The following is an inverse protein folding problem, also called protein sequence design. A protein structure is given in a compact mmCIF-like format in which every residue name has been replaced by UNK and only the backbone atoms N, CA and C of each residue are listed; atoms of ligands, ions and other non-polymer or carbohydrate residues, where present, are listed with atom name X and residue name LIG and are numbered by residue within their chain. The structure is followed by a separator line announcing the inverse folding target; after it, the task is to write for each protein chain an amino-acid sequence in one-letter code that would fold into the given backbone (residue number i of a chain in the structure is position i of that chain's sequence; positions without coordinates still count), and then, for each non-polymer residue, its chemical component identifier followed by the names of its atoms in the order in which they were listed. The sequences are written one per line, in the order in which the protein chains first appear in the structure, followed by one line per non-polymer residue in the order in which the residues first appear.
data_IF_901653130393
#
_entry.id   IF_901653130393
#
_cell.length_a   1.000
_cell.length_b   1.000
_cell.length_c   1.000
_cell.angle_alpha   90.00
_cell.angle_beta   90.00
_cell.angle_gamma   90.00
#
_symmetry.space_group_name_H-M   'P 1'
#
loop_
_entity.id
_entity.type
_entity.pdbx_description
1 polymer ?
#
# COMPACT_ATOMS: atom_id res chain seq x y z
N UNK A 1 -3.07 14.91 11.46
CA UNK A 1 -1.96 14.68 12.74
C UNK A 1 -1.65 12.99 13.11
N UNK A 2 -2.74 12.75 13.35
CA UNK A 2 -3.37 10.95 14.11
C UNK A 2 -1.61 10.04 13.12
N UNK A 3 -1.83 10.35 11.84
CA UNK A 3 -1.17 9.33 11.08
C UNK A 3 0.58 9.66 11.21
N UNK A 4 0.80 10.98 11.47
CA UNK A 4 2.15 11.03 11.83
C UNK A 4 2.23 10.31 12.99
N UNK A 5 1.94 10.49 13.97
CA UNK A 5 1.87 9.95 14.99
C UNK A 5 1.94 8.17 15.14
N UNK A 6 1.40 7.58 14.81
CA UNK A 6 0.80 6.10 14.25
C UNK A 6 2.25 5.55 13.53
N UNK A 7 2.56 6.43 12.41
CA UNK A 7 4.06 5.86 11.60
C UNK A 7 5.12 6.03 12.70
N UNK A 8 5.34 7.08 13.51
CA UNK A 8 6.89 7.14 14.57
C UNK A 8 6.13 6.02 15.34
N UNK A 9 5.21 5.29 15.71
CA UNK A 9 4.87 4.99 16.89
C UNK A 9 5.58 2.94 16.53
N UNK A 10 4.77 3.01 14.95
CA UNK A 10 5.13 1.83 14.35
C UNK A 10 6.50 1.93 14.13
N UNK A 11 7.48 3.31 13.46
CA UNK A 11 8.52 3.34 13.22
C UNK A 11 9.70 2.05 15.05
N UNK A 12 9.01 3.41 15.68
CA UNK A 12 9.44 2.83 16.78
C UNK A 12 9.54 1.51 17.29
N UNK A 13 8.42 0.45 17.28
CA UNK A 13 7.83 -0.90 17.31
C UNK A 13 8.87 -1.33 16.28
N UNK A 14 9.73 -1.02 15.28
CA UNK A 14 10.03 -1.91 14.64
C UNK A 14 11.15 -1.84 14.86
N UNK A 15 11.81 -0.57 15.48
CA UNK A 15 13.64 -0.10 15.89
C UNK A 15 13.71 -0.71 17.23
N UNK A 16 12.43 -1.18 17.79
CA UNK A 16 12.93 -2.05 19.33
C UNK A 16 12.91 -3.24 19.09
N UNK A 17 12.49 -3.89 17.91
CA UNK A 17 11.57 -5.33 17.88
C UNK A 17 10.81 -5.68 18.50
N UNK A 18 9.70 -4.93 18.41
CA UNK A 18 8.29 -5.12 19.52
C UNK A 18 7.40 -5.35 18.03
N UNK A 19 8.09 -5.29 16.88
CA UNK A 19 6.84 -5.41 15.33
C UNK A 19 6.19 -6.63 15.68
N UNK A 20 5.38 -7.62 16.40
CA UNK A 20 5.26 -8.55 16.05
C UNK A 20 3.91 -8.34 15.27
N UNK A 21 4.22 -9.36 13.94
CA UNK A 21 2.89 -9.83 13.44
C UNK A 21 1.68 -10.45 14.82
N UNK A 22 0.14 -10.61 13.80
CA UNK A 22 -0.56 -11.13 14.32
C UNK A 22 -1.37 -11.73 13.30
N UNK A 23 -0.45 -12.98 12.99
CA UNK A 23 -0.85 -13.93 12.07
C UNK A 23 -2.20 -14.65 12.32
N UNK A 24 -2.76 -14.55 11.22
CA UNK A 24 -4.09 -15.80 10.74
C UNK A 24 -4.02 -16.20 9.54
N UNK A 25 -5.07 -16.79 9.02
CA UNK A 25 -5.65 -16.98 7.88
C UNK A 25 -6.85 -16.05 7.25
N UNK A 26 -6.34 -15.61 6.07
CA UNK A 26 -7.45 -14.21 6.09
C UNK A 26 -7.51 -14.72 4.23
N UNK A 27 -9.01 -14.18 4.39
CA UNK A 27 -9.58 -14.10 2.65
C UNK A 27 -8.81 -12.94 2.47
N UNK A 28 -8.12 -13.27 1.07
CA UNK A 28 -6.89 -11.81 1.18
C UNK A 28 -7.55 -10.75 -0.07
N UNK A 29 -8.71 -11.66 -1.08
CA UNK A 29 -9.07 -10.64 -2.45
C UNK A 29 -10.08 -9.66 -1.50
N UNK A 30 -11.08 -10.06 -0.51
CA UNK A 30 -11.95 -9.66 -0.40
C UNK A 30 -11.34 -8.25 0.53
N UNK A 31 -10.12 -8.90 1.08
CA UNK A 31 -9.43 -8.10 2.14
C UNK A 31 -8.62 -6.56 1.47
N UNK A 32 -8.18 -6.70 0.24
CA UNK A 32 -7.49 -6.08 -0.20
C UNK A 32 -8.71 -5.06 -1.09
N UNK A 33 -9.78 -5.87 -1.75
CA UNK A 33 -11.08 -5.42 -2.83
C UNK A 33 -11.81 -4.21 -1.28
N UNK A 34 -12.19 -4.45 -0.01
CA UNK A 34 -12.78 -3.60 0.65
C UNK A 34 -12.46 -2.26 0.75
N UNK A 35 -10.61 -2.29 1.29
CA UNK A 35 -9.43 -1.10 1.02
C UNK A 35 -9.53 -0.53 0.00
N UNK A 36 -9.61 -1.29 -0.81
CA UNK A 36 -9.40 -0.18 -1.91
C UNK A 36 -11.02 0.17 -2.87
N UNK A 37 -11.76 -0.15 -2.20
CA UNK A 37 -13.33 0.47 -2.62
C UNK A 37 -13.52 1.34 -1.40
N UNK A 38 -13.30 1.73 -0.34
CA UNK A 38 -13.38 2.55 0.69
C UNK A 38 -12.11 3.84 0.15
N UNK A 39 -11.06 3.25 -0.88
CA UNK A 39 -10.46 5.05 -0.90
C UNK A 39 -10.98 5.09 -2.61
N UNK A 40 -12.17 4.68 -2.97
CA UNK A 40 -12.90 5.14 -4.29
C UNK A 40 -13.02 6.64 -4.00
N UNK A 41 -14.20 6.98 -3.04
CA UNK A 41 -14.92 8.00 -3.34
C UNK A 41 -13.64 9.42 -3.00
N UNK A 42 -11.79 9.14 -2.11
CA UNK A 42 -11.12 9.86 -2.24
C UNK A 42 -10.56 10.00 -3.69
N UNK A 43 -10.28 9.03 -4.52
CA UNK A 43 -9.59 8.97 -5.38
C UNK A 43 -10.59 9.97 -6.65
N UNK A 44 -11.61 9.60 -6.64
CA UNK A 44 -12.95 10.44 -7.50
C UNK A 44 -13.02 11.98 -6.86
N UNK A 45 -12.34 12.11 -5.61
CA UNK A 45 -12.66 13.45 -5.44
C UNK A 45 -11.26 14.66 -6.10
N UNK A 46 -10.47 13.86 -6.34
CA UNK A 46 -9.34 14.05 -7.30
C UNK A 46 -9.29 13.85 -8.61
N UNK A 47 -10.25 13.21 -9.40
CA UNK A 47 -10.46 12.67 -10.65
C UNK A 47 -9.65 11.44 -11.14
N UNK A 48 -9.28 10.86 -9.77
CA UNK A 48 -8.87 9.73 -10.51
C UNK A 48 -9.85 8.33 -10.45
N UNK A 49 -9.59 7.57 -11.20
CA UNK A 49 -10.08 6.58 -11.06
C UNK A 49 -9.79 5.18 -10.83
N UNK A 50 -10.42 4.41 -9.77
CA UNK A 50 -9.60 2.82 -9.43
C UNK A 50 -10.16 2.22 -9.54
N UNK A 51 -9.39 0.91 -10.55
CA UNK A 51 -9.77 -0.47 -11.22
C UNK A 51 -9.13 -1.27 -9.61
N UNK A 52 -10.31 -2.43 -9.71
CA UNK A 52 -9.96 -3.79 -9.06
C UNK A 52 -9.95 -4.94 -9.75
N UNK A 53 -9.06 -6.03 -10.35
CA UNK A 53 -8.75 -7.39 -10.55
C UNK A 53 -8.14 -8.26 -10.06
N UNK A 54 -8.30 -9.60 -10.15
CA UNK A 54 -8.26 -10.93 -9.98
C UNK A 54 -7.80 -11.84 -10.84
N UNK A 55 -7.13 -12.75 -10.55
CA UNK A 55 -7.20 -14.19 -11.49
C UNK A 55 -8.04 -15.62 -10.54
N UNK A 56 -8.49 -15.05 -9.45
CA UNK A 56 -9.04 -15.75 -8.47
C UNK A 56 -10.08 -14.89 -7.85
N UNK A 57 -11.19 -15.59 -7.45
CA UNK A 57 -12.21 -14.93 -6.97
C UNK A 57 -12.11 -14.71 -5.33
N UNK A 58 -11.32 -15.92 -4.72
CA UNK A 58 -11.43 -15.94 -2.84
C UNK A 58 -9.73 -16.77 -2.55
N UNK A 59 -8.69 -16.74 -2.00
CA UNK A 59 -8.02 -17.00 -1.54
C UNK A 59 -7.55 -16.49 -0.15
N UNK A 60 -7.19 -17.96 0.52
CA UNK A 60 -6.24 -17.67 1.89
C UNK A 60 -5.00 -17.68 2.16
N UNK A 61 -4.35 -17.01 2.54
CA UNK A 61 -3.00 -16.74 3.41
C UNK A 61 -2.99 -16.84 5.24
N UNK A 62 -2.13 -17.01 5.34
CA UNK A 62 -1.29 -16.70 6.63
C UNK A 62 -1.04 -15.22 6.71
N UNK A 63 -1.11 -13.86 6.86
CA UNK A 63 -1.31 -12.91 7.45
C UNK A 63 -1.55 -11.97 8.65
N UNK A 64 -1.12 -10.67 8.42
CA UNK A 64 -1.69 -10.12 9.96
C UNK A 64 -2.54 -9.14 8.94
N UNK A 65 -3.93 -9.28 8.80
CA UNK A 65 -4.87 -7.98 7.85
C UNK A 65 -4.52 -6.61 8.38
N UNK A 66 -4.40 -6.41 9.73
CA UNK A 66 -3.90 -5.19 10.06
C UNK A 66 -2.90 -4.43 9.61
N UNK A 67 -1.77 -5.08 9.14
CA UNK A 67 -0.43 -4.82 8.26
C UNK A 67 -0.69 -4.92 6.92
N UNK A 68 -1.85 -5.27 6.13
CA UNK A 68 -1.89 -5.81 4.95
C UNK A 68 -3.03 -4.39 4.60
N UNK A 69 -3.91 -3.88 5.69
CA UNK A 69 -4.48 -3.08 5.79
C UNK A 69 -3.68 -1.36 5.59
N UNK A 70 -2.79 -1.26 6.07
CA UNK A 70 -1.95 -0.44 6.44
C UNK A 70 -0.60 -0.31 5.16
N UNK A 71 -0.42 -1.71 4.18
CA UNK A 71 0.38 -1.86 3.68
C UNK A 71 -0.24 -1.20 1.62
N UNK A 72 -1.88 -1.59 2.01
CA UNK A 72 -2.63 -1.65 0.82
C UNK A 72 -3.17 0.31 0.81
N UNK A 73 -3.56 0.42 1.87
CA UNK A 73 -3.96 1.70 1.89
C UNK A 73 -2.56 3.18 2.24
N UNK A 74 -1.44 2.70 2.27
CA UNK A 74 -0.30 3.40 1.71
C UNK A 74 0.39 3.28 0.54
N UNK A 75 0.00 2.45 -0.53
CA UNK A 75 0.10 2.42 -1.90
C UNK A 75 -0.96 2.92 -2.56
N UNK A 76 -2.27 3.01 -2.25
CA UNK A 76 -3.13 3.51 -2.94
C UNK A 76 -3.08 5.32 -2.48
N UNK A 77 -2.69 5.61 -1.39
CA UNK A 77 -2.76 7.09 -0.60
C UNK A 77 -1.55 7.71 -1.56
N UNK A 78 -0.32 6.98 -1.47
CA UNK A 78 0.91 7.05 -2.56
C UNK A 78 0.51 7.57 -4.05
N UNK A 79 -0.63 6.52 -4.66
CA UNK A 79 -0.78 6.55 -5.83
C UNK A 79 -1.72 7.27 -6.01
N UNK A 80 -2.89 7.71 -5.35
CA UNK A 80 -3.29 9.03 -5.29
C UNK A 80 -3.13 10.45 -5.41
N UNK A 81 -2.05 10.03 -4.79
CA UNK A 81 -1.13 11.74 -4.04
C UNK A 81 -0.37 12.22 -5.53
N UNK A 82 0.11 11.12 -6.00
CA UNK A 82 1.15 11.44 -7.37
C UNK A 82 0.40 11.49 -8.69
N UNK A 83 -0.82 10.45 -8.69
CA UNK A 83 -1.39 10.66 -9.95
C UNK A 83 -2.49 11.27 -10.03
N UNK A 84 -2.43 13.13 -9.08
CA UNK A 84 -3.78 13.96 -8.94
C UNK A 84 -2.42 14.77 -10.21
N UNK A 85 -1.43 14.96 -10.85
CA UNK A 85 -0.70 15.50 -11.81
C UNK A 85 -0.43 15.07 -13.28
N UNK A 86 -1.24 14.16 -13.34
CA UNK A 86 -1.45 12.81 -15.06
C UNK A 86 -2.09 13.49 -15.32
N UNK A 87 -1.00 13.99 -16.69
CA UNK A 87 -1.71 15.02 -17.88
C UNK A 87 -2.99 14.52 -18.88
N UNK A 88 -3.52 12.97 -18.35
CA UNK A 88 -4.11 12.09 -19.51
C UNK A 88 -5.44 11.38 -18.37
N UNK A 89 -6.06 12.14 -17.41
CA UNK A 89 -7.02 11.62 -16.34
C UNK A 89 -5.93 10.27 -15.42
N UNK A 90 -6.41 10.21 -14.52
CA UNK A 90 -5.73 9.78 -13.44
C UNK A 90 -6.63 7.99 -13.42
N UNK A 91 -5.73 7.07 -13.44
CA UNK A 91 -5.88 5.95 -13.33
C UNK A 91 -4.94 4.85 -12.42
N UNK A 92 -5.70 4.55 -11.62
CA UNK A 92 -4.92 3.42 -10.59
C UNK A 92 -5.56 1.95 -10.70
N UNK A 93 -4.66 0.99 -10.51
CA UNK A 93 -5.16 -0.46 -11.50
C UNK A 93 -4.52 -1.28 -9.74
N UNK A 94 -5.09 -1.94 -9.42
CA UNK A 94 -4.53 -2.88 -8.08
C UNK A 94 -4.92 -4.01 -8.70
N UNK A 95 -4.31 -4.97 -9.22
CA UNK A 95 -3.56 -6.24 -9.35
C UNK A 95 -4.25 -7.42 -8.57
N UNK A 96 -4.46 -8.64 -7.84
CA UNK A 96 -3.95 -9.43 -7.61
C UNK A 96 -3.99 -10.87 -8.16
N UNK A 97 -2.82 -11.54 -8.35
CA UNK A 97 -2.56 -12.47 -9.00
C UNK A 97 -1.75 -13.64 -8.15
N UNK A 98 -2.65 -14.71 -8.39
CA UNK A 98 -1.84 -16.10 -7.57
C UNK A 98 -1.63 -16.48 -8.63
N UNK A 99 0.20 -17.22 -8.00
CA UNK A 99 1.03 -18.03 -8.50
C UNK A 99 0.81 -19.14 -7.18
N UNK A 100 1.52 -20.19 -7.96
CA UNK A 100 1.80 -21.25 -6.99
C UNK A 100 2.63 -21.01 -5.57
N UNK A 101 3.40 -20.44 -5.60
CA UNK A 101 4.59 -20.63 -3.87
C UNK A 101 3.78 -18.51 -3.99
N UNK A 102 3.38 -17.79 -4.45
CA UNK A 102 3.62 -16.00 -4.53
C UNK A 102 1.80 -15.89 -4.21
N UNK A 103 1.89 -14.82 -4.20
CA UNK A 103 0.56 -13.88 -4.04
C UNK A 103 1.41 -12.40 -4.76
N UNK A 104 1.05 -11.97 -5.56
CA UNK A 104 1.38 -10.77 -5.75
C UNK A 104 0.16 -9.92 -5.81
N UNK A 105 0.29 -8.67 -5.49
CA UNK A 105 -0.55 -7.36 -5.16
C UNK A 105 -0.01 -6.25 -5.96
N UNK A 106 -0.48 -5.86 -7.20
CA UNK A 106 -0.01 -4.67 -7.75
C UNK A 106 -0.67 -3.47 -7.77
N UNK A 107 -0.25 -2.25 -7.43
CA UNK A 107 -0.44 -0.81 -7.61
C UNK A 107 -0.19 -0.70 -8.56
N UNK A 108 -0.37 -0.14 -9.86
CA UNK A 108 -0.16 0.47 -10.90
C UNK A 108 -0.93 1.85 -11.17
N UNK A 109 0.16 2.66 -11.54
CA UNK A 109 -0.71 4.36 -11.31
C UNK A 109 0.33 4.94 -12.61
N UNK A 110 -0.55 5.74 -13.49
CA UNK A 110 -0.48 6.69 -14.29
C UNK A 110 0.06 7.97 -14.02
N UNK A 111 0.81 8.46 -12.98
CA UNK A 111 0.92 9.57 -12.15
C UNK A 111 2.17 10.03 -12.67
N UNK A 112 3.55 11.13 -11.62
CA UNK A 112 4.78 11.44 -12.28
C UNK A 112 5.55 10.37 -12.65
N UNK A 113 5.51 8.97 -11.97
CA UNK A 113 6.65 8.48 -12.35
C UNK A 113 7.51 8.68 -10.92
N UNK A 114 8.86 8.05 -11.10
CA UNK A 114 9.86 8.14 -10.11
C UNK A 114 11.65 8.05 -11.04
N UNK A 115 12.02 8.76 -10.54
CA UNK A 115 13.07 9.08 -11.37
C UNK A 115 14.00 7.53 -10.95
N UNK A 116 14.98 7.00 -12.23
CA UNK A 116 15.60 5.68 -12.02
C UNK A 116 16.62 5.74 -10.54
N UNK A 117 17.38 6.72 -10.52
CA UNK A 117 17.97 6.93 -9.18
C UNK A 117 17.58 7.37 -7.63
N UNK A 118 16.23 7.15 -7.76
CA UNK A 118 15.50 7.45 -6.65
C UNK A 118 14.83 5.46 -6.24
N UNK A 119 14.69 4.99 -7.26
CA UNK A 119 13.81 3.58 -7.21
C UNK A 119 14.27 2.79 -6.08
N UNK A 120 15.48 2.69 -5.29
CA UNK A 120 16.34 1.62 -4.30
C UNK A 120 16.06 2.69 -3.28
N UNK A 121 15.49 3.76 -2.73
CA UNK A 121 15.86 4.86 -1.79
C UNK A 121 14.57 5.02 -1.68
N UNK A 122 13.61 5.10 -2.61
CA UNK A 122 12.40 5.70 -1.56
C UNK A 122 11.73 4.41 -0.66
N UNK A 123 12.10 3.58 -0.47
CA UNK A 123 12.12 2.73 1.06
C UNK A 123 13.08 3.20 1.91
N UNK A 124 13.79 4.30 1.55
CA UNK A 124 14.63 4.43 2.80
C UNK A 124 13.51 5.74 3.63
N UNK A 125 13.90 5.88 5.28
CA UNK A 125 13.22 6.77 5.98
C UNK A 125 13.11 7.93 5.58
N UNK A 126 12.79 9.25 5.69
CA UNK A 126 12.20 10.34 5.82
C UNK A 126 13.14 10.97 4.26
N UNK A 127 12.87 9.75 2.99
CA UNK A 127 13.59 10.84 1.78
C UNK A 127 12.26 10.99 1.22
N UNK A 128 12.42 11.86 0.58
CA UNK A 128 11.14 12.78 -0.29
C UNK A 128 11.78 12.78 -1.77
N UNK A 129 11.09 12.54 -2.77
CA UNK A 129 11.60 12.51 -4.44
C UNK A 129 12.21 14.16 -4.51
N UNK A 130 11.74 15.26 -3.72
CA UNK A 130 11.33 16.52 -4.46
C UNK A 130 11.49 17.42 -3.03
N UNK A 131 13.02 18.21 -3.04
CA UNK A 131 13.35 19.50 -1.92
C UNK A 131 13.07 20.87 -2.58
N UNK A 132 12.24 20.52 -3.96
CA UNK A 132 12.10 21.96 -4.84
C UNK A 132 10.21 22.12 -4.48
N UNK A 133 9.85 20.90 -4.31
CA UNK A 133 8.30 21.52 -4.60
C UNK A 133 7.49 21.39 -3.18
N UNK A 134 8.36 22.91 -2.62
CA UNK A 134 8.23 23.37 -1.33
C UNK A 134 7.10 23.67 -0.12
N UNK A 135 5.77 23.49 -0.95
CA UNK A 135 4.54 23.50 -0.21
C UNK A 135 2.88 22.58 -0.74
N UNK A 136 2.97 21.68 -1.38
CA UNK A 136 1.74 20.89 -1.71
C UNK A 136 1.97 19.41 -1.20
N UNK A 137 2.69 18.87 -0.80
CA UNK A 137 2.99 17.33 -0.71
C UNK A 137 3.23 17.26 0.71
N UNK A 138 2.29 17.13 1.60
CA UNK A 138 2.59 16.42 2.61
C UNK A 138 2.45 15.16 3.16
N UNK A 139 3.37 14.17 3.69
CA UNK A 139 4.13 13.15 3.98
C UNK A 139 5.32 13.33 4.77
N UNK A 140 5.65 11.98 5.52
CA UNK A 140 6.56 12.17 6.35
C UNK A 140 7.63 11.32 6.24
N UNK A 141 7.34 10.90 4.65
CA UNK A 141 8.95 10.42 4.16
C UNK A 141 9.19 8.65 5.09
N UNK A 142 8.20 8.03 5.46
CA UNK A 142 8.43 6.82 6.54
C UNK A 142 7.54 6.37 5.89
N UNK A 143 6.11 6.28 4.84
CA UNK A 143 5.08 5.39 4.81
C UNK A 143 5.50 4.35 3.90
N UNK A 144 6.57 4.22 3.08
CA UNK A 144 7.26 3.18 2.24
C UNK A 144 7.94 2.05 2.82
N UNK A 145 8.64 2.99 4.11
CA UNK A 145 9.43 2.54 4.73
C UNK A 145 8.36 1.13 5.48
N UNK A 146 7.70 1.99 6.06
CA UNK A 146 6.99 0.89 6.87
C UNK A 146 6.16 -0.18 6.33
N UNK A 147 5.61 0.18 4.59
CA UNK A 147 5.20 -0.58 4.03
C UNK A 147 6.49 -2.27 3.59
N UNK A 148 7.39 -1.71 3.26
CA UNK A 148 8.82 -2.47 3.22
C UNK A 148 8.54 -3.50 4.25
N UNK A 149 9.05 -2.96 5.59
CA UNK A 149 9.31 -3.57 6.85
C UNK A 149 7.72 -4.54 6.82
N UNK A 150 6.76 -4.06 7.26
CA UNK A 150 5.77 -4.84 6.98
C UNK A 150 5.22 -6.14 5.92
N UNK A 151 6.08 -5.72 5.04
CA UNK A 151 5.88 -7.20 3.54
C UNK A 151 7.30 -8.29 4.33
N UNK A 152 8.24 -7.58 4.40
CA UNK A 152 9.18 -8.05 5.38
C UNK A 152 9.20 -9.60 6.06
N UNK A 153 8.24 -8.41 7.59
CA UNK A 153 7.98 -9.62 8.25
C UNK A 153 6.86 -10.60 7.90
N UNK A 154 5.97 -10.45 6.81
CA UNK A 154 5.01 -11.61 6.32
C UNK A 154 6.12 -12.40 5.14
N UNK A 155 7.57 -12.13 5.34
CA UNK A 155 7.94 -13.12 4.49
C UNK A 155 8.25 -12.81 2.91
N UNK A 156 7.67 -11.89 2.53
CA UNK A 156 7.68 -11.16 1.45
C UNK A 156 8.44 -10.40 0.93
N UNK A 157 8.19 -9.28 -0.53
CA UNK A 157 9.47 -8.60 -0.34
C UNK A 157 8.12 -7.24 -1.75
N UNK A 158 9.14 -6.17 -1.56
CA UNK A 158 8.09 -5.41 -2.10
C UNK A 158 9.33 -4.51 -3.59
N UNK A 159 8.60 -4.33 -4.10
CA UNK A 159 9.55 -3.66 -5.64
C UNK A 159 8.72 -2.67 -5.82
N UNK A 160 9.59 -1.59 -6.99
CA UNK A 160 8.58 -0.66 -8.01
C UNK A 160 9.59 -0.68 -9.21
N UNK A 161 8.58 -1.11 -9.95
CA UNK A 161 8.93 -0.33 -11.77
C UNK A 161 8.18 0.83 -12.02
N UNK A 162 9.09 2.03 -12.45
CA UNK A 162 8.81 3.09 -12.59
C UNK A 162 9.23 3.89 -14.00
N UNK A 163 8.69 4.33 -14.66
CA UNK A 163 9.18 5.68 -15.57
C UNK A 163 8.86 7.22 -15.62
N UNK A 164 9.52 7.71 -15.21
CA UNK A 164 9.60 9.54 -15.09
C UNK A 164 7.83 9.69 -15.96
N UNK A 165 7.20 10.35 -16.01
CA UNK A 165 5.90 10.67 -16.54
C UNK A 165 5.01 9.96 -17.21
N UNK A 166 6.07 8.44 -16.64
CA UNK A 166 4.42 7.35 -17.19
C UNK A 166 3.75 6.78 -16.35
N UNK A 167 4.37 6.46 -14.76
CA UNK A 167 3.51 5.87 -13.79
C UNK A 167 4.34 5.18 -13.07
N UNK A 168 3.64 4.49 -12.37
CA UNK A 168 4.58 3.39 -11.24
C UNK A 168 4.02 2.38 -11.52
N UNK A 169 4.67 0.98 -10.60
CA UNK A 169 3.90 0.08 -10.42
C UNK A 169 4.58 -0.34 -9.18
N UNK A 170 3.93 -0.49 -7.98
CA UNK A 170 4.71 -1.13 -7.14
C UNK A 170 3.95 -2.63 -7.22
N UNK A 171 4.82 -3.42 -6.13
CA UNK A 171 4.81 -5.17 -6.45
C UNK A 171 4.76 -5.61 -5.06
N UNK A 172 3.90 -6.28 -4.41
CA UNK A 172 4.00 -6.67 -3.19
C UNK A 172 4.14 -8.23 -3.43
N UNK A 173 4.90 -8.75 -2.47
CA UNK A 173 4.74 -10.35 -3.27
C UNK A 173 4.55 -11.11 -1.37
N UNK A 174 3.96 -11.93 -0.87
CA UNK A 174 3.31 -12.50 -0.05
C UNK A 174 3.24 -13.86 -0.29
N UNK A 175 3.70 -14.49 0.72
CA UNK A 175 4.31 -16.23 0.26
C UNK A 175 2.75 -16.75 0.23
N UNK A 176 2.74 -17.88 -0.73
CA UNK A 176 0.95 -18.39 -0.54
C UNK A 176 1.29 -19.64 0.21
N UNK A 177 1.16 -19.44 1.65
CA UNK A 177 1.22 -20.49 2.74
C UNK A 177 0.69 -20.35 3.58
N UNK A 178 -0.14 -21.26 4.55
CA UNK A 178 -1.26 -21.01 5.49
C UNK A 178 -0.82 -21.49 6.52
N UNK A 179 -1.74 -21.23 8.01
CA UNK A 179 -1.02 -21.44 8.73
C UNK A 179 -1.79 -23.00 9.18
N UNK A 180 -1.07 -23.71 9.62
CA UNK A 180 -1.46 -24.92 10.37
C UNK A 180 -2.50 -24.63 11.39
N UNK A 181 -4.00 -25.65 11.55
CA UNK A 181 -4.81 -25.39 12.62
C UNK A 181 -5.39 -24.33 13.12
N UNK A 182 -5.09 -23.72 11.72
CA UNK A 182 -5.98 -22.44 12.22
C UNK A 182 -7.50 -21.90 11.36
N UNK A 183 -8.29 -21.49 11.90
CA UNK A 183 -9.34 -21.14 11.00
C UNK A 183 -9.27 -20.24 10.20
N UNK A 184 -9.77 -20.31 8.76
CA UNK A 184 -9.97 -19.58 7.79
C UNK A 184 -11.31 -18.08 8.19
N UNK A 185 -10.09 -17.10 8.03
CA UNK A 185 -11.05 -15.49 8.63
C UNK A 185 -11.51 -14.83 8.10
N UNK A 186 -12.61 -14.17 7.73
CA UNK A 186 -12.73 -12.59 6.82
C UNK A 186 -12.66 -11.82 7.82
N UNK A 187 -11.62 -11.01 7.04
CA UNK A 187 -11.27 -9.72 8.13
C UNK A 187 -12.40 -8.42 7.68
N UNK A 188 -13.13 -7.79 8.88
CA UNK A 188 -13.77 -6.93 8.83
C UNK A 188 -13.00 -5.45 8.88
N UNK A 189 -12.93 -4.93 7.61
CA UNK A 189 -12.26 -3.71 7.25
C UNK A 189 -12.90 -2.78 7.82
N UNK A 190 -12.92 -1.60 8.74
CA UNK A 190 -13.16 -0.51 9.26
C UNK A 190 -12.67 0.93 8.67
N UNK A 191 -13.81 1.52 7.66
CA UNK A 191 -13.89 2.59 7.10
C UNK A 191 -12.79 3.55 7.54
N UNK A 192 -12.94 4.21 8.86
CA UNK A 192 -12.37 5.12 10.15
C UNK A 192 -10.81 4.59 9.55
N UNK A 193 -10.41 3.93 9.17
CA UNK A 193 -8.74 3.75 9.00
C UNK A 193 -8.72 4.44 8.07
N UNK A 194 -9.39 4.51 7.03
CA UNK A 194 -9.50 5.12 5.58
C UNK A 194 -9.33 6.69 5.09
N UNK A 195 -9.81 7.14 6.49
CA UNK A 195 -10.15 8.37 6.87
C UNK A 195 -8.62 9.07 7.78
N UNK A 196 -8.05 8.23 8.60
CA UNK A 196 -7.08 8.88 9.37
C UNK A 196 -5.87 8.69 8.02
N UNK A 197 -5.68 7.64 6.86
CA UNK A 197 -4.36 7.71 6.20
C UNK A 197 -4.67 8.30 4.70
N UNK A 198 -5.47 8.48 4.56
CA UNK A 198 -5.90 9.64 3.68
C UNK A 198 -5.85 11.19 4.40
N UNK A 199 -5.84 11.24 5.38
CA UNK A 199 -6.18 13.09 5.73
C UNK A 199 -5.44 14.16 4.99
N UNK A 200 -4.53 13.82 4.63
CA UNK A 200 -3.28 14.58 3.94
C UNK A 200 -3.54 14.64 2.84
N UNK A 201 -4.40 13.75 1.93
CA UNK A 201 -5.14 14.28 0.79
C UNK A 201 -6.00 15.34 0.66
N UNK A 202 -6.92 15.52 1.84
CA UNK A 202 -7.87 16.57 1.72
C UNK A 202 -7.39 18.02 1.27
N UNK A 203 -5.87 18.42 1.92
CA UNK A 203 -5.23 19.43 2.17
C UNK A 203 -4.81 20.21 1.33
#
# INVERSE_FOLDING_TARGET
MLRIINNIVDTTRIDTGEFRADFGNYEIVSLVEDIAMSTVSFAKSKNISIEFDTNVEEHYIKCDPSMIEKIVLNLISNSIKYTKYSKYGGIIKIDIILEEKWIKILFEDNGIGIPLEMKDKIFDRFLRLDNSLRRLNEGSGIGLSIVKSMVEVHGGSISVNSILNQGSVFEVKLPNTLLDNSIMNIYKFNEANTEIELSDIYN
#
